data_IF_854057588498
#
_entry.id   IF_854057588498
#
_cell.length_a   1.000
_cell.length_b   1.000
_cell.length_c   1.000
_cell.angle_alpha   90.00
_cell.angle_beta   90.00
_cell.angle_gamma   90.00
#
_symmetry.space_group_name_H-M   'P 1'
#
loop_
_entity.id
_entity.type
_entity.pdbx_description
1 polymer ?
#
# COMPACT_ATOMS: atom_id res chain seq x y z
N UNK A 1 -3.23 -19.30 3.61
CA UNK A 1 -4.31 -18.46 4.03
C UNK A 1 -5.91 -18.24 3.40
N UNK A 2 -6.72 -17.21 3.76
CA UNK A 2 -8.26 -17.14 3.30
C UNK A 2 -7.68 -15.78 2.59
N UNK A 3 -7.99 -15.82 1.37
CA UNK A 3 -8.19 -14.13 0.67
C UNK A 3 -8.26 -12.86 1.50
N UNK A 4 -9.40 -13.19 2.21
CA UNK A 4 -10.12 -12.18 3.73
C UNK A 4 -8.46 -11.95 4.06
N UNK A 5 -8.13 -13.09 5.08
CA UNK A 5 -6.62 -12.69 5.52
C UNK A 5 -6.04 -12.36 5.28
N UNK A 6 -5.48 -12.63 3.99
CA UNK A 6 -4.33 -11.83 2.99
C UNK A 6 -5.15 -10.48 3.04
N UNK A 7 -6.27 -10.24 2.43
CA UNK A 7 -6.43 -8.49 2.61
C UNK A 7 -5.99 -7.76 3.76
N UNK A 8 -6.87 -8.38 5.04
CA UNK A 8 -6.63 -7.69 6.18
C UNK A 8 -5.47 -7.34 6.62
N UNK A 9 -4.75 -8.17 6.52
CA UNK A 9 -3.14 -8.60 6.55
C UNK A 9 -2.49 -7.16 5.97
N UNK A 10 -2.53 -7.14 4.51
CA UNK A 10 -2.22 -6.32 3.91
C UNK A 10 -2.47 -4.76 4.16
N UNK A 11 -3.84 -4.76 4.21
CA UNK A 11 -4.90 -3.25 5.27
C UNK A 11 -3.95 -2.94 6.32
N UNK A 12 -4.11 -3.95 7.35
CA UNK A 12 -3.11 -3.32 8.47
C UNK A 12 -1.20 -3.43 8.45
N UNK A 13 -0.94 -3.94 7.44
CA UNK A 13 1.03 -3.64 7.06
C UNK A 13 1.28 -2.27 6.62
N UNK A 14 0.11 -1.37 5.43
CA UNK A 14 -0.15 -0.79 4.84
C UNK A 14 -0.31 0.28 5.78
N UNK A 15 -1.45 0.17 6.00
CA UNK A 15 -1.90 1.19 7.44
C UNK A 15 -1.09 2.26 8.54
N UNK A 16 -0.06 0.75 9.22
CA UNK A 16 1.16 0.82 10.29
C UNK A 16 1.79 1.37 9.59
N UNK A 17 2.56 0.91 8.03
CA UNK A 17 3.54 0.92 7.71
C UNK A 17 3.87 3.02 7.37
N UNK A 18 2.54 3.12 6.47
CA UNK A 18 2.44 4.63 6.33
C UNK A 18 2.27 5.89 7.39
N UNK A 19 1.30 5.45 8.74
CA UNK A 19 1.22 5.93 9.84
C UNK A 19 2.80 6.32 10.38
N UNK A 20 3.67 5.01 11.00
CA UNK A 20 5.09 5.13 11.13
C UNK A 20 5.52 6.37 10.45
N UNK A 21 6.12 6.36 9.09
CA UNK A 21 6.63 6.60 8.05
C UNK A 21 6.31 8.23 8.20
N UNK A 22 4.77 8.69 7.94
CA UNK A 22 4.53 9.74 8.53
C UNK A 22 5.12 10.52 9.98
N UNK A 23 4.68 10.17 10.90
CA UNK A 23 5.04 10.10 12.65
C UNK A 23 6.30 10.66 12.35
N UNK A 24 7.38 9.53 11.83
CA UNK A 24 8.88 9.80 11.72
C UNK A 24 9.78 10.66 11.29
N UNK A 25 8.96 10.70 10.04
CA UNK A 25 9.55 11.93 9.14
C UNK A 25 8.93 13.15 9.29
N UNK A 26 7.87 13.34 10.45
CA UNK A 26 7.26 14.50 10.53
C UNK A 26 6.35 15.60 9.80
N UNK A 27 5.87 14.53 8.79
CA UNK A 27 5.19 15.40 7.73
C UNK A 27 3.76 15.44 8.29
N UNK A 28 3.40 16.76 7.62
CA UNK A 28 2.05 16.99 7.87
C UNK A 28 1.76 18.41 9.25
N UNK A 29 2.86 17.76 10.46
CA UNK A 29 2.81 18.78 11.54
C UNK A 29 2.13 20.06 11.32
N UNK A 30 2.77 21.15 10.50
CA UNK A 30 2.85 22.13 9.93
C UNK A 30 1.38 22.52 9.25
N UNK A 31 0.49 21.34 9.19
CA UNK A 31 -1.10 21.60 8.08
C UNK A 31 -2.03 21.97 9.56
N UNK A 32 -3.08 22.57 8.81
CA UNK A 32 -4.04 23.45 9.99
C UNK A 32 -4.93 22.41 9.87
N UNK A 33 -5.28 21.23 9.16
CA UNK A 33 -6.10 19.79 8.91
C UNK A 33 -6.80 19.77 10.11
N UNK A 34 -8.23 18.97 10.47
CA UNK A 34 -8.05 18.12 11.86
C UNK A 34 -7.31 17.07 11.65
N UNK A 35 -7.36 16.46 13.22
CA UNK A 35 -6.58 15.11 13.18
C UNK A 35 -5.02 14.91 12.78
N UNK A 36 -4.77 14.05 13.78
CA UNK A 36 -3.44 13.28 13.41
C UNK A 36 -2.70 13.30 11.99
N UNK A 37 -1.52 13.96 11.51
CA UNK A 37 -1.24 13.40 10.21
C UNK A 37 -0.76 12.22 9.79
N UNK A 38 -0.44 11.27 11.08
CA UNK A 38 -0.34 9.71 10.96
C UNK A 38 -1.54 9.05 10.87
N UNK A 39 -2.64 9.41 11.51
CA UNK A 39 -3.59 9.17 11.30
C UNK A 39 -4.55 9.34 9.99
N UNK A 40 -4.32 10.23 9.57
CA UNK A 40 -4.82 9.85 7.86
C UNK A 40 -4.04 9.49 7.22
N UNK A 41 -2.59 9.00 7.10
CA UNK A 41 -2.22 8.76 6.30
C UNK A 41 -2.30 6.86 6.31
N UNK A 42 -2.55 6.88 7.84
CA UNK A 42 -3.36 5.18 8.01
C UNK A 42 -4.44 5.12 6.62
N UNK A 43 -5.53 6.31 6.94
CA UNK A 43 -6.53 6.04 6.63
C UNK A 43 -6.74 6.30 4.75
N UNK A 44 -5.93 6.84 3.98
CA UNK A 44 -5.22 7.11 2.98
C UNK A 44 -4.34 5.56 2.60
N UNK A 45 -4.02 5.01 3.57
CA UNK A 45 -3.50 3.51 3.26
C UNK A 45 -4.81 2.27 3.12
N UNK A 46 -5.63 2.98 4.09
CA UNK A 46 -6.87 1.94 3.92
C UNK A 46 -7.33 1.95 2.75
N UNK A 47 -7.74 3.22 2.42
CA UNK A 47 -8.53 3.78 0.87
C UNK A 47 -8.05 2.89 0.11
N UNK A 48 -6.66 3.42 -0.19
CA UNK A 48 -5.91 2.81 -1.28
C UNK A 48 -6.11 1.70 -1.49
N UNK A 49 -5.76 0.58 -0.42
CA UNK A 49 -5.41 -1.03 -0.63
C UNK A 49 -6.71 -1.70 -0.75
N UNK A 50 -8.18 -0.76 -0.04
CA UNK A 50 -9.25 -1.47 -0.35
C UNK A 50 -9.65 -1.37 -1.61
N UNK A 51 -9.19 -0.35 -2.84
CA UNK A 51 -9.22 -0.01 -4.25
C UNK A 51 -8.65 -1.35 -4.88
N UNK A 52 -7.64 -0.77 -4.89
CA UNK A 52 -6.12 -1.70 -5.81
C UNK A 52 -6.41 -2.76 -5.39
N UNK A 53 -6.28 -3.77 -3.92
CA UNK A 53 -6.06 -5.04 -4.01
C UNK A 53 -6.70 -6.22 -4.55
N UNK A 54 -8.68 -6.04 -4.63
CA UNK A 54 -9.21 -6.90 -5.66
C UNK A 54 -8.84 -6.68 -7.23
N UNK A 55 -8.30 -5.56 -7.63
CA UNK A 55 -7.90 -5.33 -9.04
C UNK A 55 -7.03 -6.25 -9.34
N UNK A 56 -5.61 -6.22 -8.23
CA UNK A 56 -4.49 -7.09 -8.35
C UNK A 56 -4.37 -8.71 -8.47
N UNK A 57 -5.93 -8.65 -7.68
CA UNK A 57 -5.88 -10.10 -7.42
C UNK A 57 -6.17 -10.75 -8.82
N UNK A 58 -7.56 -10.01 -9.09
CA UNK A 58 -7.95 -10.32 -10.54
C UNK A 58 -7.08 -10.29 -11.82
N UNK A 59 -6.36 -9.43 -11.48
CA UNK A 59 -5.60 -8.88 -12.85
C UNK A 59 -3.99 -9.82 -13.06
N UNK A 60 -3.44 -10.35 -12.16
CA UNK A 60 -1.84 -10.80 -11.73
C UNK A 60 -1.88 -12.01 -12.47
N UNK A 61 -3.07 -13.02 -12.14
CA UNK A 61 -3.16 -14.16 -12.83
C UNK A 61 -3.02 -14.61 -14.27
N UNK A 62 -4.23 -13.52 -14.91
CA UNK A 62 -4.08 -13.39 -16.51
C UNK A 62 -2.80 -13.02 -16.93
N UNK A 63 -2.29 -11.91 -16.63
CA UNK A 63 -0.97 -11.43 -16.88
C UNK A 63 0.17 -12.03 -16.59
N UNK A 64 0.14 -13.22 -15.42
CA UNK A 64 1.51 -13.88 -15.31
C UNK A 64 1.45 -14.77 -16.34
N UNK A 65 0.09 -15.59 -16.63
CA UNK A 65 0.33 -16.44 -17.62
C UNK A 65 0.62 -15.97 -19.30
N UNK A 66 0.66 -14.55 -19.25
CA UNK A 66 1.44 -14.38 -20.69
C UNK A 66 2.81 -13.95 -20.48
N UNK A 67 3.28 -12.80 -19.14
CA UNK A 67 4.27 -12.42 -19.08
C UNK A 67 4.87 -12.70 -18.02
N UNK A 68 4.67 -14.17 -17.64
CA UNK A 68 5.94 -14.36 -15.98
C UNK A 68 5.21 -13.73 -14.88
N UNK A 69 5.40 -14.61 -14.15
CA UNK A 69 4.98 -14.05 -12.62
C UNK A 69 5.66 -12.87 -12.55
N UNK A 70 6.92 -12.81 -12.59
CA UNK A 70 7.81 -11.92 -11.75
C UNK A 70 7.67 -10.50 -12.23
N UNK A 71 7.15 -10.89 -13.94
CA UNK A 71 7.08 -9.22 -14.46
C UNK A 71 5.36 -8.96 -14.31
N UNK A 72 4.79 -9.59 -14.15
CA UNK A 72 3.01 -9.47 -14.09
C UNK A 72 3.02 -8.51 -12.55
N UNK A 73 3.74 -9.07 -11.69
CA UNK A 73 3.62 -8.75 -10.08
C UNK A 73 4.22 -7.31 -10.20
N UNK A 74 5.67 -7.21 -10.83
CA UNK A 74 6.82 -5.82 -10.52
C UNK A 74 4.93 -4.58 -11.83
N UNK A 75 4.82 -4.73 -12.65
CA UNK A 75 3.79 -4.20 -13.21
C UNK A 75 2.34 -3.99 -12.31
N UNK A 76 2.24 -4.95 -11.72
CA UNK A 76 0.88 -4.84 -10.77
C UNK A 76 0.91 -3.79 -9.52
N UNK A 77 2.20 -4.17 -8.47
CA UNK A 77 2.31 -3.14 -7.78
C UNK A 77 3.18 -2.04 -8.19
N UNK A 78 3.72 -1.68 -9.33
CA UNK A 78 4.16 -0.32 -9.86
C UNK A 78 2.72 0.41 -10.13
N UNK A 79 1.18 -0.11 -10.65
CA UNK A 79 0.36 0.31 -10.66
C UNK A 79 -0.19 0.76 -9.28
N UNK A 80 -0.15 -0.24 -8.73
CA UNK A 80 -0.89 0.04 -7.03
C UNK A 80 -0.27 1.24 -6.68
N UNK A 81 1.12 1.50 -6.44
CA UNK A 81 1.87 2.66 -6.12
C UNK A 81 1.07 3.70 -6.68
N UNK A 82 1.11 3.98 -7.80
CA UNK A 82 0.85 4.88 -8.41
C UNK A 82 -0.94 5.59 -8.38
N UNK A 83 -1.15 4.19 -8.32
CA UNK A 83 -2.91 4.55 -7.89
C UNK A 83 -3.40 4.93 -6.70
N UNK A 84 -2.43 4.43 -5.97
CA UNK A 84 -2.18 4.75 -4.09
C UNK A 84 -2.22 6.39 -4.01
N UNK A 85 -0.90 6.58 -4.36
CA UNK A 85 -0.51 7.94 -4.38
C UNK A 85 -1.41 9.20 -4.26
N UNK A 86 -2.23 9.13 -4.93
CA UNK A 86 -3.22 10.02 -4.92
C UNK A 86 -4.40 9.89 -3.55
N UNK A 87 -4.63 9.00 -3.02
CA UNK A 87 -5.27 9.26 -1.68
C UNK A 87 -4.36 9.23 -0.44
N UNK A 88 -2.85 9.36 -0.64
CA UNK A 88 -2.17 10.58 0.58
C UNK A 88 -2.04 11.63 0.05
N UNK A 89 -2.46 11.98 -1.11
CA UNK A 89 -2.17 13.50 -1.50
C UNK A 89 -3.89 14.22 -1.28
N UNK A 90 -4.50 13.69 -1.22
CA UNK A 90 -5.97 14.55 -0.99
C UNK A 90 -6.24 13.97 1.00
N UNK A 91 -6.26 12.78 1.39
CA UNK A 91 -6.33 12.38 2.92
C UNK A 91 -5.61 13.13 3.58
N UNK A 92 -3.96 12.41 3.39
CA UNK A 92 -2.78 12.95 4.00
C UNK A 92 -2.29 14.12 3.77
N UNK A 93 -2.96 15.20 2.75
CA UNK A 93 -2.60 15.96 2.48
C UNK A 93 -0.98 16.45 1.96
N UNK A 94 0.10 15.07 1.77
CA UNK A 94 1.15 14.88 0.97
C UNK A 94 1.68 15.80 -0.26
N UNK A 95 2.65 16.18 -0.43
CA UNK A 95 3.18 16.86 -1.50
C UNK A 95 3.19 15.28 -2.43
N UNK A 96 3.63 15.52 -3.29
CA UNK A 96 3.36 14.30 -4.58
C UNK A 96 4.49 13.41 -4.77
N UNK A 97 5.97 14.28 -3.92
CA UNK A 97 7.07 13.46 -3.69
C UNK A 97 6.99 12.17 -2.58
N UNK A 98 6.58 13.13 -1.65
CA UNK A 98 6.07 12.34 -0.39
C UNK A 98 4.82 11.33 -0.82
N UNK A 99 3.91 11.58 -1.27
CA UNK A 99 2.75 10.75 -1.25
C UNK A 99 3.06 9.45 -2.19
N UNK A 100 4.09 9.65 -3.07
CA UNK A 100 4.64 8.51 -3.87
C UNK A 100 5.26 7.83 -3.18
N UNK A 101 6.45 8.71 -2.28
CA UNK A 101 7.04 7.84 -1.29
C UNK A 101 6.61 6.64 -0.28
N UNK A 102 5.48 7.04 -0.04
CA UNK A 102 4.83 6.70 1.34
C UNK A 102 4.17 5.22 0.57
N UNK A 103 3.24 5.66 -0.55
CA UNK A 103 2.44 4.51 -1.12
C UNK A 103 3.86 3.23 -1.64
N UNK A 104 4.84 4.03 -2.22
CA UNK A 104 5.88 3.17 -2.62
C UNK A 104 6.39 2.07 -1.14
N UNK A 105 6.64 2.54 -0.04
CA UNK A 105 7.33 2.13 0.92
C UNK A 105 6.13 0.99 1.79
N UNK A 106 5.07 2.20 1.73
CA UNK A 106 3.48 1.18 2.27
C UNK A 106 3.41 0.07 1.63
N UNK A 107 3.05 -0.06 0.31
CA UNK A 107 3.24 -1.09 -0.35
C UNK A 107 4.28 -2.49 -0.45
N UNK A 108 5.67 -1.44 -0.59
CA UNK A 108 7.16 -2.68 -0.14
C UNK A 108 6.69 -3.41 1.04
N UNK A 109 6.34 -3.10 1.90
CA UNK A 109 5.76 -3.73 3.25
C UNK A 109 5.06 -4.32 3.27
N UNK A 110 3.76 -4.33 2.62
CA UNK A 110 3.18 -5.58 2.26
C UNK A 110 3.77 -6.62 1.44
N UNK A 111 4.18 -6.48 0.42
CA UNK A 111 4.82 -7.43 -0.41
C UNK A 111 5.46 -8.20 0.27
N UNK A 112 6.57 -7.27 1.12
CA UNK A 112 7.32 -8.10 2.31
C UNK A 112 7.05 -9.24 2.98
N UNK A 113 6.10 -8.94 3.30
CA UNK A 113 4.99 -9.74 4.70
C UNK A 113 4.48 -10.53 4.11
N UNK A 114 4.19 -10.60 2.66
CA UNK A 114 3.22 -11.98 2.02
C UNK A 114 4.34 -12.61 1.30
N UNK A 115 5.71 -12.27 0.93
CA UNK A 115 6.64 -13.08 0.78
C UNK A 115 7.33 -13.67 1.67
N UNK A 116 7.68 -13.04 2.65
CA UNK A 116 7.63 -13.98 3.98
C UNK A 116 6.89 -14.93 4.40
N UNK A 117 5.44 -14.81 4.84
CA UNK A 117 4.87 -15.96 5.00
C UNK A 117 4.90 -16.75 3.81
N UNK A 118 4.92 -16.84 2.40
CA UNK A 118 5.15 -17.40 1.30
C UNK A 118 6.55 -18.11 1.99
N UNK A 119 7.97 -17.61 1.78
CA UNK A 119 8.82 -18.61 2.39
C UNK A 119 8.72 -19.33 3.75
N UNK A 120 8.09 -19.32 5.04
CA UNK A 120 7.59 -19.73 5.89
C UNK A 120 6.42 -21.00 5.65
N UNK A 121 6.16 -21.03 4.42
CA UNK A 121 4.80 -22.05 4.14
C UNK A 121 3.42 -21.59 4.83
N UNK A 122 3.35 -20.19 4.95
CA UNK A 122 2.26 -19.60 5.40
C UNK A 122 0.91 -18.83 4.64
N UNK A 123 1.34 -18.83 3.47
CA UNK A 123 0.83 -18.17 2.23
C UNK A 123 -0.35 -18.71 2.16
#
# INVERSE_FOLDING_TARGET
>A
MTQTAAFLLSVLVEAVAAALLVAAAGWGRLQSRPGSPSARAALAALAGTALTHPAVWHGVPPLADRLGYGTAVLLAEGAVVLAEAPAYRLLAALPWPRALLVSLLANAASTAAGLLLYALGRA
#
